data_IF_409433968125
#
_entry.id   IF_409433968125
#
_cell.length_a   1.000
_cell.length_b   1.000
_cell.length_c   1.000
_cell.angle_alpha   90.00
_cell.angle_beta   90.00
_cell.angle_gamma   90.00
#
_symmetry.space_group_name_H-M   'P 1'
#
loop_
_entity.id
_entity.type
_entity.pdbx_description
1 polymer ?
#
# COMPACT_ATOMS: atom_id res chain seq x y z
N UNK A 1 25.81 4.50 13.98
CA UNK A 1 25.21 3.50 14.18
C UNK A 1 25.15 2.86 12.40
N UNK A 2 26.23 1.14 12.63
CA UNK A 2 25.47 0.97 11.00
C UNK A 2 24.05 0.63 10.58
N UNK A 3 23.50 -0.15 9.55
CA UNK A 3 22.55 -0.30 9.36
C UNK A 3 22.11 -1.85 10.31
N UNK A 4 20.78 -1.28 11.14
CA UNK A 4 20.61 -2.65 11.47
C UNK A 4 19.48 -3.30 10.63
N UNK A 5 18.92 -4.99 11.32
CA UNK A 5 18.59 -5.57 10.21
C UNK A 5 17.30 -6.69 10.90
N UNK A 6 16.24 -6.64 10.46
CA UNK A 6 15.45 -7.51 11.56
C UNK A 6 15.25 -8.86 10.68
N UNK A 7 15.64 -10.44 12.00
CA UNK A 7 15.69 -11.31 11.59
C UNK A 7 14.52 -11.92 12.04
N UNK A 8 13.40 -12.73 11.34
CA UNK A 8 12.47 -13.24 12.19
C UNK A 8 13.18 -14.85 11.68
N UNK A 9 12.70 -15.62 12.60
CA UNK A 9 13.16 -17.41 13.05
C UNK A 9 11.89 -17.88 12.99
N UNK A 10 11.37 -18.74 11.50
CA UNK A 10 10.27 -19.49 11.81
C UNK A 10 10.87 -21.21 11.71
N UNK A 11 10.17 -21.84 12.48
CA UNK A 11 10.81 -23.25 12.87
C UNK A 11 9.05 -23.87 12.51
N UNK A 12 9.56 -25.24 11.84
CA UNK A 12 8.65 -26.39 11.61
C UNK A 12 8.47 -26.82 12.16
N UNK A 13 9.03 -26.97 13.81
CA UNK A 13 8.84 -28.37 14.54
C UNK A 13 9.28 -27.31 15.81
N UNK A 14 9.37 -27.59 17.30
CA UNK A 14 9.93 -27.01 18.32
C UNK A 14 11.42 -27.38 18.30
N UNK A 15 11.80 -28.52 17.46
CA UNK A 15 13.50 -28.81 16.88
C UNK A 15 14.32 -28.29 16.49
N UNK A 16 13.29 -27.75 15.31
CA UNK A 16 13.58 -26.93 14.25
C UNK A 16 13.67 -25.64 14.45
N UNK A 17 13.12 -25.10 15.12
CA UNK A 17 13.30 -23.47 15.96
C UNK A 17 14.55 -23.58 16.53
N UNK A 18 14.64 -24.49 17.34
CA UNK A 18 15.70 -24.05 18.92
C UNK A 18 17.10 -24.59 17.77
N UNK A 19 17.27 -25.30 17.04
CA UNK A 19 18.40 -25.76 15.90
C UNK A 19 18.49 -24.55 14.57
N UNK A 20 17.41 -23.56 14.59
CA UNK A 20 17.88 -22.03 14.21
C UNK A 20 18.36 -21.10 14.87
N UNK A 21 17.90 -21.09 16.25
CA UNK A 21 18.16 -19.89 16.91
C UNK A 21 19.50 -19.84 17.35
N UNK A 22 20.17 -21.98 17.79
CA UNK A 22 21.36 -21.74 18.04
C UNK A 22 22.43 -21.21 17.11
N UNK A 23 22.04 -21.59 15.61
CA UNK A 23 22.83 -21.08 14.31
C UNK A 23 22.68 -19.69 14.56
N UNK A 24 21.60 -19.16 14.94
CA UNK A 24 21.81 -17.29 14.73
C UNK A 24 22.55 -17.13 16.01
N UNK A 25 23.02 -17.59 17.28
CA UNK A 25 23.79 -17.60 18.44
C UNK A 25 25.32 -17.24 17.69
N UNK A 26 25.13 -18.37 16.80
CA UNK A 26 26.68 -18.59 16.26
C UNK A 26 27.12 -17.35 15.63
N UNK A 27 26.14 -17.12 14.72
CA UNK A 27 26.46 -15.95 13.64
C UNK A 27 27.19 -14.65 14.44
N UNK A 28 25.89 -14.60 15.19
CA UNK A 28 26.24 -13.52 16.59
C UNK A 28 27.72 -13.33 17.07
N UNK A 29 27.95 -14.29 18.04
CA UNK A 29 29.23 -14.70 17.93
C UNK A 29 30.27 -14.38 17.23
N UNK A 30 30.25 -15.25 16.36
CA UNK A 30 31.61 -15.10 14.76
C UNK A 30 31.53 -13.87 14.23
N UNK A 31 30.37 -12.78 13.99
CA UNK A 31 30.26 -11.21 13.20
C UNK A 31 30.64 -10.50 14.72
N UNK A 32 30.22 -10.64 15.96
CA UNK A 32 30.21 -9.46 16.76
C UNK A 32 29.02 -8.64 16.77
N UNK A 33 27.94 -9.28 16.30
CA UNK A 33 26.58 -8.51 16.12
C UNK A 33 25.90 -8.12 17.54
N UNK A 34 25.51 -6.72 17.74
CA UNK A 34 24.86 -6.71 18.71
C UNK A 34 23.31 -6.27 18.76
N UNK A 35 22.51 -6.68 19.97
CA UNK A 35 21.30 -6.53 19.93
C UNK A 35 20.87 -5.10 19.95
N UNK A 36 20.23 -4.37 19.34
CA UNK A 36 19.71 -3.10 19.20
C UNK A 36 18.75 -3.06 19.76
N UNK A 37 18.73 -3.67 21.52
CA UNK A 37 17.90 -2.75 22.33
C UNK A 37 16.72 -2.07 22.23
N UNK A 38 17.23 -1.07 22.01
CA UNK A 38 16.53 0.49 21.67
C UNK A 38 15.01 0.39 20.99
N UNK A 39 15.40 -1.20 19.93
CA UNK A 39 13.62 -1.63 19.26
C UNK A 39 13.23 -2.85 19.79
N UNK A 40 13.96 -3.50 20.60
CA UNK A 40 13.36 -4.76 21.40
C UNK A 40 12.42 -4.69 22.19
N UNK A 41 12.54 -3.75 22.97
CA UNK A 41 11.67 -3.68 24.41
C UNK A 41 10.43 -2.75 24.29
N UNK A 42 9.96 -2.93 24.70
CA UNK A 42 8.19 -1.93 25.12
C UNK A 42 7.64 -1.54 24.04
N UNK A 43 6.69 -0.56 23.35
CA UNK A 43 5.59 -0.12 22.31
C UNK A 43 6.72 0.10 21.07
N UNK A 44 7.85 0.12 21.36
CA UNK A 44 9.44 0.22 19.76
C UNK A 44 9.44 -1.08 19.74
N UNK A 45 9.60 -1.89 19.99
CA UNK A 45 9.27 -4.01 19.60
C UNK A 45 7.88 -3.93 19.03
N UNK A 46 6.62 -3.91 19.68
CA UNK A 46 5.54 -4.08 19.44
C UNK A 46 4.75 -3.43 18.16
N UNK A 47 5.83 -2.16 17.79
CA UNK A 47 5.25 -1.39 16.72
C UNK A 47 6.07 -1.66 15.87
N UNK A 48 7.48 -1.76 15.77
CA UNK A 48 8.50 -2.35 14.82
C UNK A 48 8.21 -3.91 14.53
N UNK A 49 7.74 -4.91 15.30
CA UNK A 49 7.47 -5.96 14.72
C UNK A 49 6.17 -6.11 13.91
N UNK A 50 5.07 -5.25 14.12
CA UNK A 50 4.07 -5.05 13.79
C UNK A 50 4.10 -4.19 12.15
N UNK A 51 5.01 -3.20 11.48
CA UNK A 51 5.07 -2.82 11.06
C UNK A 51 6.33 -3.86 10.11
N UNK A 52 6.95 -3.87 10.31
CA UNK A 52 7.95 -5.60 9.25
C UNK A 52 7.07 -6.63 9.05
N UNK A 53 6.26 -7.02 10.09
CA UNK A 53 5.51 -8.27 9.29
C UNK A 53 4.44 -7.65 8.58
N UNK A 54 3.43 -6.54 8.69
CA UNK A 54 2.60 -5.93 7.85
C UNK A 54 3.29 -5.86 6.79
N UNK A 55 4.30 -4.84 6.30
CA UNK A 55 4.77 -4.09 5.56
C UNK A 55 5.36 -5.33 4.80
N UNK A 56 5.83 -6.11 5.13
CA UNK A 56 6.80 -7.77 4.35
C UNK A 56 5.35 -8.79 4.28
N UNK A 57 4.27 -8.64 4.35
CA UNK A 57 3.06 -9.99 4.72
C UNK A 57 1.90 -9.27 3.49
N UNK A 58 1.57 -7.50 3.79
CA UNK A 58 0.20 -7.14 3.71
C UNK A 58 -0.29 -7.45 2.35
N UNK A 59 0.98 -7.31 1.63
CA UNK A 59 0.96 -7.84 -0.17
C UNK A 59 0.18 -9.10 -0.20
N UNK A 60 1.09 -10.48 0.45
CA UNK A 60 0.93 -11.68 0.75
C UNK A 60 -0.81 -11.98 0.90
N UNK A 61 -0.71 -11.04 1.99
CA UNK A 61 -2.14 -11.31 2.95
C UNK A 61 -3.36 -10.92 1.58
N UNK A 62 -3.15 -9.72 1.25
CA UNK A 62 -4.30 -9.29 0.23
C UNK A 62 -4.57 -10.19 -0.99
N UNK A 63 -2.86 -9.95 -1.70
CA UNK A 63 -3.18 -10.46 -3.39
C UNK A 63 -3.49 -12.16 -3.22
N UNK A 64 -2.44 -12.38 -2.48
CA UNK A 64 -2.58 -14.38 -2.46
C UNK A 64 -4.01 -14.76 -1.95
N UNK A 65 -4.78 -14.20 -1.46
CA UNK A 65 -5.72 -14.50 -0.62
C UNK A 65 -6.97 -14.49 -1.80
N UNK A 66 -7.15 -13.67 -2.47
CA UNK A 66 -7.81 -12.79 -3.40
C UNK A 66 -7.89 -12.85 -4.48
N UNK A 67 -6.56 -13.03 -5.01
CA UNK A 67 -6.15 -13.50 -6.44
C UNK A 67 -5.85 -11.53 -7.21
N UNK A 68 -5.97 -11.01 -6.53
CA UNK A 68 -6.28 -9.71 -7.14
C UNK A 68 -5.78 -8.00 -6.05
N UNK A 69 -5.18 -7.35 -6.30
CA UNK A 69 -5.13 -6.42 -5.38
C UNK A 69 -6.15 -6.12 -5.01
N UNK A 70 -6.66 -5.72 -4.08
CA UNK A 70 -7.46 -4.39 -3.31
C UNK A 70 -7.51 -3.54 -2.57
N UNK A 71 -7.63 -2.49 -2.84
CA UNK A 71 -7.29 -0.83 -1.80
C UNK A 71 -7.33 0.11 -2.54
N UNK A 72 -7.04 1.45 -1.98
CA UNK A 72 -6.82 2.67 -2.88
C UNK A 72 -5.27 2.44 -3.05
N UNK A 73 -5.21 3.57 -4.28
CA UNK A 73 -3.96 4.11 -4.64
C UNK A 73 -3.42 5.38 -4.34
N UNK A 74 -3.37 5.37 -3.38
CA UNK A 74 -2.68 6.57 -2.95
C UNK A 74 -1.12 6.80 -3.38
N UNK A 75 -0.75 8.06 -3.23
CA UNK A 75 0.38 9.07 -4.09
C UNK A 75 1.45 8.58 -2.96
N UNK A 76 2.82 9.23 -3.44
CA UNK A 76 3.64 9.05 -2.48
C UNK A 76 4.08 10.70 -2.16
N UNK A 77 4.20 10.77 -1.00
CA UNK A 77 3.81 11.90 -0.26
C UNK A 77 4.35 11.97 1.42
N UNK A 78 5.01 13.18 1.74
CA UNK A 78 5.17 13.63 3.02
C UNK A 78 5.03 12.69 4.09
N UNK A 79 5.11 12.26 5.04
CA UNK A 79 4.51 11.19 6.19
C UNK A 79 3.26 11.79 6.19
N UNK A 80 3.28 13.37 6.83
CA UNK A 80 1.79 13.65 7.44
C UNK A 80 0.88 13.71 6.65
N UNK A 81 1.07 14.26 4.82
CA UNK A 81 -0.17 14.00 4.01
C UNK A 81 -0.47 12.79 3.96
N UNK A 82 0.58 11.62 3.81
CA UNK A 82 -0.12 10.50 3.31
C UNK A 82 -0.67 9.79 4.88
N UNK A 83 -0.26 9.85 6.31
CA UNK A 83 -0.93 9.57 7.31
C UNK A 83 -2.38 10.41 7.19
N UNK A 84 -2.68 11.57 6.86
CA UNK A 84 -3.78 12.28 6.82
C UNK A 84 -4.56 11.68 6.13
N UNK A 85 -4.02 11.53 4.66
CA UNK A 85 -5.39 10.93 3.62
C UNK A 85 -5.86 9.36 3.91
N UNK A 86 -4.78 8.57 4.25
CA UNK A 86 -5.38 7.18 4.77
C UNK A 86 -6.31 6.91 5.66
N UNK A 87 -6.57 8.38 6.71
CA UNK A 87 -7.84 7.97 7.61
C UNK A 87 -8.88 7.88 7.05
N UNK A 88 -9.26 8.80 5.99
CA UNK A 88 -10.95 8.68 5.55
C UNK A 88 -10.92 6.93 5.46
N UNK A 89 -10.19 5.88 4.61
CA UNK A 89 -10.19 4.73 4.05
C UNK A 89 -10.56 3.69 5.50
N UNK A 90 -9.93 4.26 6.77
CA UNK A 90 -10.16 3.08 7.77
C UNK A 90 -11.98 2.49 8.22
N UNK A 91 -12.54 4.55 7.51
CA UNK A 91 -13.80 4.59 8.18
C UNK A 91 -14.56 4.20 6.55
N UNK A 92 -14.16 3.92 5.70
CA UNK A 92 -14.84 3.39 4.56
C UNK A 92 -14.62 2.23 4.53
N UNK A 93 -13.55 1.27 4.69
CA UNK A 93 -13.23 0.20 4.98
C UNK A 93 -13.94 -0.58 6.17
N UNK A 94 -14.41 0.11 7.26
CA UNK A 94 -15.65 -0.24 8.42
C UNK A 94 -16.79 -0.60 7.54
N UNK A 95 -16.86 0.81 6.62
CA UNK A 95 -18.51 0.13 6.39
C UNK A 95 -18.55 -1.24 5.79
N UNK A 96 -18.01 -1.63 4.71
CA UNK A 96 -17.20 -2.59 3.88
C UNK A 96 -17.80 -3.74 4.71
N UNK A 97 -16.58 -4.03 5.85
CA UNK A 97 -16.55 -4.93 6.78
C UNK A 97 -18.21 -4.95 8.03
N UNK A 98 -18.81 -3.88 8.25
CA UNK A 98 -20.14 -3.73 8.36
C UNK A 98 -20.77 -4.49 7.71
N UNK A 99 -21.10 -4.27 6.48
CA UNK A 99 -21.96 -4.78 5.22
C UNK A 99 -21.62 -6.07 4.83
N UNK A 100 -20.63 -6.68 5.76
CA UNK A 100 -19.99 -8.30 5.19
C UNK A 100 -19.31 -8.56 3.90
N UNK A 101 -19.14 -7.59 3.22
CA UNK A 101 -18.55 -7.22 1.49
C UNK A 101 -17.25 -7.50 1.74
N UNK A 102 -16.51 -7.38 2.64
CA UNK A 102 -14.79 -7.84 3.05
C UNK A 102 -14.81 -8.28 3.74
N UNK A 103 -13.78 -9.33 4.14
CA UNK A 103 -12.79 -9.56 5.54
C UNK A 103 -12.76 -8.84 6.68
N UNK A 104 -13.31 -9.17 7.81
CA UNK A 104 -12.95 -8.33 9.09
C UNK A 104 -11.30 -8.51 9.51
N UNK A 105 -10.45 -7.66 8.76
CA UNK A 105 -9.37 -8.27 8.87
C UNK A 105 -8.16 -7.05 9.30
N UNK A 106 -9.29 -6.13 10.03
CA UNK A 106 -8.89 -4.69 10.74
C UNK A 106 -8.59 -3.16 9.86
N UNK A 107 -9.22 -2.51 9.96
CA UNK A 107 -8.92 -1.15 9.33
C UNK A 107 -7.88 -0.58 9.10
N UNK A 108 -6.48 -0.73 10.52
CA UNK A 108 -5.49 -0.50 10.30
C UNK A 108 -4.69 -0.31 8.43
N UNK A 109 -4.21 1.00 8.35
CA UNK A 109 -3.33 1.33 6.82
C UNK A 109 -2.07 0.52 7.63
N UNK A 110 -1.72 -0.05 6.13
CA UNK A 110 -0.41 0.05 5.63
C UNK A 110 0.23 1.50 5.89
N UNK A 111 1.61 1.59 5.83
CA UNK A 111 2.22 2.87 5.89
C UNK A 111 3.62 2.44 5.92
N UNK A 112 4.13 2.70 5.02
CA UNK A 112 5.22 2.59 4.94
C UNK A 112 6.18 3.98 4.46
N UNK A 113 7.40 4.01 5.00
CA UNK A 113 8.43 5.68 4.65
C UNK A 113 9.72 5.06 3.67
N UNK A 114 9.99 5.96 2.77
CA UNK A 114 10.52 5.60 1.26
C UNK A 114 11.41 6.83 1.31
N UNK A 115 12.84 6.73 0.89
CA UNK A 115 14.08 7.96 0.83
C UNK A 115 14.33 8.10 2.24
N UNK A 116 14.64 7.36 2.64
CA UNK A 116 15.08 7.79 4.55
C UNK A 116 14.31 8.08 5.28
N UNK A 117 12.92 8.40 5.00
CA UNK A 117 11.78 9.15 5.61
C UNK A 117 11.69 10.38 4.90
N UNK A 118 12.28 10.52 3.48
CA UNK A 118 11.55 11.41 3.17
C UNK A 118 10.49 11.63 2.75
N UNK A 119 9.76 10.90 2.23
CA UNK A 119 8.63 10.41 1.39
C UNK A 119 7.83 9.04 2.39
N UNK A 120 6.50 9.14 1.92
CA UNK A 120 5.36 8.14 2.74
C UNK A 120 4.43 7.68 1.30
N UNK A 121 4.35 6.30 1.85
CA UNK A 121 3.09 5.89 0.97
C UNK A 121 2.14 5.00 1.87
N UNK A 122 0.80 5.26 2.01
CA UNK A 122 -0.15 4.64 3.06
C UNK A 122 -1.38 4.34 1.91
N UNK A 123 -2.11 3.00 2.35
CA UNK A 123 -2.60 1.91 1.97
C UNK A 123 -3.63 1.54 2.64
N UNK A 124 -5.33 1.40 2.71
CA UNK A 124 -6.31 0.52 3.44
C UNK A 124 -6.34 -0.80 2.60
N UNK A 125 -6.21 -1.89 2.55
CA UNK A 125 -5.76 -3.00 1.70
C UNK A 125 -7.24 -3.60 2.20
N UNK A 126 -7.88 -4.37 1.05
CA UNK A 126 -9.29 -5.37 1.27
C UNK A 126 -9.13 -6.28 0.82
N UNK A 127 -9.18 -7.50 1.63
CA UNK A 127 -9.68 -8.44 1.57
C UNK A 127 -11.10 -8.95 1.02
N UNK A 128 -11.14 -9.40 -0.16
CA UNK A 128 -11.98 -9.59 -0.90
C UNK A 128 -12.79 -10.63 -1.87
N UNK A 129 -13.67 -11.36 -1.66
CA UNK A 129 -14.11 -12.16 -2.70
C UNK A 129 -14.82 -11.66 -4.05
N UNK A 130 -14.16 -12.31 -4.99
CA UNK A 130 -14.46 -12.19 -6.43
C UNK A 130 -16.20 -12.38 -6.76
N UNK A 131 -17.15 -11.14 -6.12
CA UNK A 131 -18.29 -11.58 -6.27
C UNK A 131 -19.08 -9.97 -7.16
N UNK A 132 -19.59 -9.85 -7.66
CA UNK A 132 -20.31 -8.76 -8.38
C UNK A 132 -20.44 -7.22 -7.64
N UNK A 133 -21.10 -7.85 -6.31
CA UNK A 133 -21.45 -6.76 -5.18
C UNK A 133 -20.51 -6.14 -4.78
N UNK A 134 -19.10 -6.75 -4.33
CA UNK A 134 -17.92 -6.54 -3.67
C UNK A 134 -17.56 -5.71 -4.34
N UNK A 135 -17.29 -6.23 -6.08
CA UNK A 135 -16.52 -5.43 -6.95
C UNK A 135 -17.07 -3.99 -6.96
N UNK A 136 -18.44 -4.06 -6.95
CA UNK A 136 -19.14 -3.07 -7.20
C UNK A 136 -18.72 -1.89 -5.88
N UNK A 137 -18.76 -2.39 -4.36
CA UNK A 137 -18.89 -1.58 -3.38
C UNK A 137 -16.94 -1.39 -3.40
N UNK A 138 -15.80 -1.84 -3.66
CA UNK A 138 -14.54 -1.74 -3.62
C UNK A 138 -14.18 -0.40 -4.99
N UNK A 139 -15.07 -0.64 -6.23
CA UNK A 139 -15.38 0.91 -6.48
C UNK A 139 -15.90 2.21 -6.45
N UNK A 140 -16.85 1.68 -5.13
CA UNK A 140 -17.18 2.81 -4.31
C UNK A 140 -16.58 3.50 -3.53
N UNK A 141 -15.76 2.63 -3.19
CA UNK A 141 -15.17 2.84 -1.90
C UNK A 141 -13.42 3.51 -2.46
N UNK A 142 -12.81 3.39 -3.38
CA UNK A 142 -12.10 3.65 -4.31
C UNK A 142 -12.36 5.27 -4.62
N UNK A 143 -13.64 5.17 -5.09
CA UNK A 143 -14.07 6.67 -5.56
C UNK A 143 -14.36 7.37 -4.34
N UNK A 144 -14.46 7.57 -2.94
CA UNK A 144 -14.89 7.88 -1.92
C UNK A 144 -13.19 8.92 -1.67
N UNK A 145 -12.23 7.41 -1.71
CA UNK A 145 -11.11 8.01 -1.49
C UNK A 145 -10.21 9.16 -2.31
N UNK A 146 -10.44 8.78 -3.92
CA UNK A 146 -10.11 9.97 -4.41
C UNK A 146 -11.19 11.19 -4.63
N UNK A 147 -12.04 11.05 -4.01
CA UNK A 147 -13.09 12.50 -3.62
C UNK A 147 -12.25 13.25 -2.18
N UNK A 148 -12.31 12.30 -1.46
CA UNK A 148 -11.34 12.76 0.14
C UNK A 148 -9.99 13.39 -0.05
N UNK A 149 -8.98 12.58 -1.32
CA UNK A 149 -7.74 13.05 -1.68
C UNK A 149 -8.02 14.23 -2.20
N UNK A 150 -8.77 14.75 -3.23
CA UNK A 150 -8.71 15.75 -4.04
C UNK A 150 -9.41 16.91 -2.82
N UNK A 151 -10.22 16.96 -1.92
CA UNK A 151 -10.86 17.59 -1.41
C UNK A 151 -9.70 18.15 0.25
N UNK A 152 -9.05 17.10 0.95
CA UNK A 152 -7.99 17.11 1.68
C UNK A 152 -6.71 18.02 0.77
N UNK A 153 -6.71 17.83 -0.15
CA UNK A 153 -5.66 18.02 -1.46
C UNK A 153 -4.40 17.20 -0.65
N UNK A 154 -3.95 15.64 -0.59
CA UNK A 154 -3.59 15.00 -0.02
C UNK A 154 -2.53 14.49 -1.08
N UNK A 155 -2.15 15.08 -2.37
CA UNK A 155 -1.21 15.24 -3.93
C UNK A 155 -2.47 13.89 -4.41
N UNK A 156 -1.55 13.12 -5.57
CA UNK A 156 -2.26 12.53 -6.38
C UNK A 156 -2.28 11.35 -6.14
N UNK A 157 -2.93 10.02 -6.79
CA UNK A 157 -2.70 8.91 -6.38
C UNK A 157 -1.54 7.90 -7.28
N UNK A 158 -1.32 7.24 -7.04
CA UNK A 158 0.04 6.87 -7.51
C UNK A 158 -0.17 6.11 -9.00
N UNK A 159 -1.33 5.32 -8.97
CA UNK A 159 -1.88 5.02 -10.68
C UNK A 159 -3.21 5.49 -10.63
N UNK A 160 -3.71 6.00 -12.23
CA UNK A 160 -4.96 6.01 -12.45
C UNK A 160 -4.89 5.46 -13.84
N UNK A 161 -6.37 4.78 -13.64
CA UNK A 161 -6.92 3.48 -14.47
C UNK A 161 -8.02 4.37 -15.65
N UNK A 162 -8.08 4.75 -15.99
CA UNK A 162 -9.30 4.86 -17.47
C UNK A 162 -8.75 6.26 -17.89
N UNK A 163 -9.17 7.20 -18.63
CA UNK A 163 -9.71 8.55 -19.29
C UNK A 163 -10.41 9.23 -18.28
N UNK A 164 -11.47 8.51 -17.57
CA UNK A 164 -12.14 9.06 -16.57
C UNK A 164 -11.33 9.82 -15.25
N UNK A 165 -10.62 8.69 -14.84
CA UNK A 165 -10.08 8.79 -13.92
C UNK A 165 -8.59 10.10 -13.80
N UNK A 166 -8.36 10.01 -15.15
CA UNK A 166 -7.67 11.09 -15.07
C UNK A 166 -8.45 12.35 -15.54
N UNK A 167 -9.34 12.66 -16.14
CA UNK A 167 -10.14 13.92 -16.20
C UNK A 167 -10.34 14.29 -14.92
N UNK A 168 -10.44 13.21 -13.91
CA UNK A 168 -10.86 13.20 -12.67
C UNK A 168 -9.78 14.63 -11.83
N UNK A 169 -8.58 13.82 -12.00
CA UNK A 169 -7.65 14.56 -11.43
C UNK A 169 -6.82 15.56 -12.12
N UNK A 170 -7.15 15.53 -13.50
CA UNK A 170 -6.44 16.28 -14.50
C UNK A 170 -6.53 17.85 -13.62
N UNK A 171 -7.71 18.69 -13.53
CA UNK A 171 -7.82 19.77 -12.85
C UNK A 171 -7.09 20.20 -11.97
N UNK A 172 -6.58 19.08 -10.47
CA UNK A 172 -6.42 19.00 -9.36
C UNK A 172 -4.96 18.72 -9.65
N UNK A 173 -4.40 18.70 -10.88
CA UNK A 173 -2.71 18.32 -11.40
C UNK A 173 -2.26 19.23 -12.16
N UNK A 174 -2.58 20.39 -12.56
CA UNK A 174 -1.85 21.57 -13.53
C UNK A 174 -2.25 20.45 -14.77
N UNK A 175 -3.66 20.34 -15.32
CA UNK A 175 -4.34 19.71 -16.32
C UNK A 175 -2.84 19.01 -17.03
N UNK A 176 -2.46 17.91 -16.42
CA UNK A 176 -0.99 16.87 -17.14
C UNK A 176 -1.71 16.23 -18.19
N UNK A 177 -3.03 16.33 -18.31
CA UNK A 177 -3.82 15.60 -19.17
C UNK A 177 -3.50 16.16 -20.40
N UNK A 178 -3.62 17.42 -20.92
CA UNK A 178 -2.78 17.77 -22.17
C UNK A 178 -1.63 17.32 -22.60
N UNK A 179 -1.04 17.47 -21.79
CA UNK A 179 0.32 16.93 -22.20
C UNK A 179 0.36 15.55 -22.59
N UNK A 180 0.25 14.91 -21.67
CA UNK A 180 0.26 13.43 -22.17
C UNK A 180 -0.60 13.00 -22.96
N UNK A 181 -1.97 13.32 -23.64
CA UNK A 181 -3.01 13.22 -24.61
C UNK A 181 -1.88 13.49 -26.32
N UNK A 182 -1.09 14.81 -25.78
CA UNK A 182 -0.39 15.13 -26.61
C UNK A 182 0.67 13.94 -27.78
N UNK A 183 1.25 13.75 -26.18
CA UNK A 183 2.33 12.62 -26.46
C UNK A 183 1.54 11.19 -26.98
N UNK A 184 0.57 10.77 -26.67
CA UNK A 184 -0.01 9.75 -26.71
C UNK A 184 -0.69 9.88 -28.12
N UNK A 185 -1.18 11.05 -28.81
CA UNK A 185 -1.41 11.01 -30.17
C UNK A 185 -0.23 10.98 -31.27
N UNK A 186 0.93 11.51 -30.93
CA UNK A 186 2.52 11.37 -31.33
C UNK A 186 2.86 10.11 -31.71
N UNK A 187 2.93 9.45 -30.67
CA UNK A 187 3.52 7.98 -30.90
C UNK A 187 2.57 6.99 -30.67
N UNK A 188 1.14 7.45 -30.73
CA UNK A 188 0.48 5.88 -31.20
C UNK A 188 -1.00 6.75 -31.32
N UNK A 189 -1.19 7.11 -32.58
CA UNK A 189 -2.41 8.00 -33.16
C UNK A 189 -3.77 7.13 -33.37
N UNK A 190 -3.46 6.00 -33.75
CA UNK A 190 -4.84 5.22 -33.65
C UNK A 190 -4.57 4.46 -32.00
N UNK A 191 -4.33 4.63 -31.24
CA UNK A 191 -4.98 4.14 -29.86
C UNK A 191 -4.68 2.24 -29.97
N UNK A 192 -3.42 1.64 -30.84
CA UNK A 192 -3.19 0.61 -30.68
C UNK A 192 -2.65 0.10 -29.10
N UNK A 193 -1.98 0.59 -28.74
CA UNK A 193 -1.45 0.67 -27.33
C UNK A 193 -2.29 1.01 -26.21
N UNK A 194 -2.27 -0.10 -25.29
CA UNK A 194 -2.93 -0.58 -24.25
C UNK A 194 -3.30 0.76 -23.40
N UNK A 195 -4.43 1.18 -23.27
CA UNK A 195 -4.73 2.81 -22.58
C UNK A 195 -5.54 2.20 -21.52
N UNK A 196 -6.41 1.57 -20.95
CA UNK A 196 -7.25 1.14 -19.77
C UNK A 196 -6.24 1.52 -18.57
N UNK A 197 -5.47 1.23 -18.78
CA UNK A 197 -4.08 1.37 -17.41
C UNK A 197 -3.50 2.86 -17.40
N UNK A 198 -3.92 3.67 -18.30
CA UNK A 198 -3.35 5.02 -18.66
C UNK A 198 -4.75 5.98 -19.27
N UNK A 199 -4.10 6.93 -20.36
CA UNK A 199 -4.38 7.66 -21.06
C UNK A 199 -5.00 7.16 -22.13
N UNK A 200 -5.97 7.34 -23.45
CA UNK A 200 -6.35 7.49 -24.44
C UNK A 200 -5.86 8.94 -25.12
N UNK A 201 -5.69 8.32 -26.53
CA UNK A 201 -5.69 9.76 -27.32
C UNK A 201 -6.74 10.51 -27.69
N UNK A 202 -7.87 10.16 -27.13
CA UNK A 202 -8.97 11.37 -27.00
C UNK A 202 -8.57 12.79 -27.06
N UNK A 203 -9.36 13.75 -27.54
CA UNK A 203 -9.57 15.22 -27.35
C UNK A 203 -10.05 15.32 -26.09
#
# INVERSE_FOLDING_TARGET
MGPGICLVIAGNSPRDFEYKKRVLEEIIKETGATSLKAVEEGDVHDAFIWRFIRVTASIRETMRATGVFGGEVFGTDSYRIMRNAVQHSRIDKKDLIDRGLVLPDNTDPFITSLEQGQLTHSEVLLRWKPDPEVAQAAMEYVQKANEATVKGHHGLPHHLWSDAMHDFFGPHACNYTYWLRKIKKLYDPNGVSESSHHISAKD
#
